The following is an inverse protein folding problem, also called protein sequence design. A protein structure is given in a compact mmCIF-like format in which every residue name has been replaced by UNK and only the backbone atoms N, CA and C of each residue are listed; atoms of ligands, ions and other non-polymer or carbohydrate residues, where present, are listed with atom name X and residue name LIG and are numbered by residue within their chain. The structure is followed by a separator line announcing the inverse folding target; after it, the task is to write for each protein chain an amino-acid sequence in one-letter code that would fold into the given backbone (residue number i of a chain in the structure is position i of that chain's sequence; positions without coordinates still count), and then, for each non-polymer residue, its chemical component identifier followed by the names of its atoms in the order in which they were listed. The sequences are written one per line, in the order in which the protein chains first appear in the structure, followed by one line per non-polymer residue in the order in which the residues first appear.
data_IF_550261465868
#
_entry.id   IF_550261465868
#
_cell.length_a   1.000
_cell.length_b   1.000
_cell.length_c   1.000
_cell.angle_alpha   90.00
_cell.angle_beta   90.00
_cell.angle_gamma   90.00
#
_symmetry.space_group_name_H-M   'P 1'
#
loop_
_entity.id
_entity.type
_entity.pdbx_description
1 polymer ?
#
# COMPACT_ATOMS: atom_id res chain seq x y z
N UNK A 1 8.24 23.20 13.25
CA UNK A 1 7.76 22.00 13.70
C UNK A 1 8.47 20.70 14.08
N UNK A 2 7.85 19.98 15.24
CA UNK A 2 8.69 19.31 15.54
C UNK A 2 9.63 18.05 14.84
N UNK A 3 10.38 17.29 14.50
CA UNK A 3 10.95 16.89 14.02
C UNK A 3 9.81 15.11 13.68
N UNK A 4 9.35 14.85 14.80
CA UNK A 4 8.25 14.08 14.90
C UNK A 4 7.55 14.02 13.76
N UNK A 5 6.59 15.38 13.44
CA UNK A 5 5.58 15.56 12.88
C UNK A 5 6.28 14.84 11.03
N UNK A 6 7.28 15.20 10.88
CA UNK A 6 8.24 15.29 9.39
C UNK A 6 8.55 14.09 8.97
N UNK A 7 9.13 13.00 10.05
CA UNK A 7 9.40 11.88 9.91
C UNK A 7 7.72 11.28 9.62
N UNK A 8 6.41 11.90 10.33
CA UNK A 8 5.16 10.99 10.09
C UNK A 8 4.72 11.64 8.77
N UNK A 9 5.10 12.63 8.62
CA UNK A 9 4.41 13.10 7.09
C UNK A 9 5.29 12.04 6.45
N UNK A 10 6.26 12.20 5.94
CA UNK A 10 7.58 11.21 5.09
C UNK A 10 7.22 10.00 5.36
N UNK A 11 6.60 9.35 6.17
CA UNK A 11 6.07 7.63 6.68
C UNK A 11 4.76 7.93 5.84
N UNK A 12 4.12 8.78 6.52
CA UNK A 12 2.61 8.39 5.64
C UNK A 12 2.63 8.88 3.58
N UNK A 13 3.54 9.86 3.77
CA UNK A 13 3.52 9.60 2.17
C UNK A 13 4.16 8.71 1.16
N UNK A 14 5.38 8.06 2.20
CA UNK A 14 6.06 7.18 1.27
C UNK A 14 4.54 5.58 1.58
N UNK A 15 4.33 5.77 2.42
CA UNK A 15 2.31 4.79 2.27
C UNK A 15 1.53 4.76 1.08
N UNK A 16 1.53 6.45 1.27
CA UNK A 16 0.51 6.45 0.25
C UNK A 16 1.05 5.94 -1.78
N UNK A 17 2.13 6.83 -1.49
CA UNK A 17 2.89 6.40 -2.91
C UNK A 17 3.38 4.83 -2.91
N UNK A 18 3.79 4.11 -2.25
CA UNK A 18 3.38 2.93 -2.25
C UNK A 18 2.42 2.01 -2.63
N UNK A 19 1.22 2.47 -1.74
CA UNK A 19 -0.56 1.85 -2.24
C UNK A 19 -0.38 2.01 -3.65
N UNK A 20 -0.30 3.38 -4.36
CA UNK A 20 -0.71 3.78 -5.17
C UNK A 20 0.07 2.92 -6.35
N UNK A 21 1.59 2.54 -6.50
CA UNK A 21 2.20 1.88 -7.03
C UNK A 21 1.76 0.32 -7.14
N UNK A 22 1.02 -0.55 -6.24
CA UNK A 22 1.04 -1.58 -5.57
C UNK A 22 -0.38 -1.60 -6.33
N UNK A 23 -1.22 -0.36 -6.62
CA UNK A 23 -2.51 -0.45 -7.33
C UNK A 23 -1.90 -0.44 -9.14
N UNK A 24 -1.13 0.08 -9.43
CA UNK A 24 -0.58 0.44 -11.04
C UNK A 24 0.42 -0.93 -11.47
N UNK A 25 0.64 -1.51 -10.58
CA UNK A 25 1.85 -2.31 -11.47
C UNK A 25 1.38 -4.31 -10.57
N UNK A 26 0.36 -4.01 -9.90
CA UNK A 26 0.74 -5.82 -9.12
C UNK A 26 0.04 -6.69 -9.93
N UNK A 27 -0.69 -6.52 -11.33
CA UNK A 27 -1.39 -6.97 -11.87
C UNK A 27 -0.52 -8.23 -12.17
N UNK A 28 0.78 -8.26 -12.06
CA UNK A 28 2.06 -9.19 -12.88
C UNK A 28 3.14 -9.66 -11.24
N UNK A 29 3.52 -10.87 -11.67
CA UNK A 29 5.05 -10.84 -10.28
C UNK A 29 6.18 -10.12 -10.66
N UNK A 30 6.13 -9.69 -11.97
CA UNK A 30 7.89 -8.70 -12.45
C UNK A 30 6.77 -7.46 -11.62
N UNK A 31 5.65 -7.17 -12.28
CA UNK A 31 5.14 -5.62 -11.97
C UNK A 31 5.22 -5.61 -10.33
N UNK A 32 4.66 -6.42 -9.36
CA UNK A 32 5.22 -6.50 -7.99
C UNK A 32 6.43 -6.13 -7.39
N UNK A 33 6.95 -6.85 -7.66
CA UNK A 33 8.51 -6.51 -7.28
C UNK A 33 8.84 -5.23 -8.33
N UNK A 34 8.49 -4.77 -8.86
CA UNK A 34 8.78 -3.04 -9.80
C UNK A 34 8.05 -2.28 -8.55
N UNK A 35 6.82 -2.23 -8.18
CA UNK A 35 6.11 -2.13 -7.77
C UNK A 35 6.88 -1.86 -6.03
N UNK A 36 7.22 -2.63 -5.40
CA UNK A 36 7.95 -2.37 -4.15
C UNK A 36 8.99 -1.44 -4.24
N UNK A 37 9.95 -1.93 -5.14
CA UNK A 37 11.18 -1.43 -5.57
C UNK A 37 10.95 0.49 -5.76
N UNK A 38 9.79 0.38 -6.78
CA UNK A 38 9.40 1.88 -7.23
C UNK A 38 9.51 2.72 -6.13
N UNK A 39 8.44 1.77 -5.44
CA UNK A 39 8.04 2.58 -4.07
C UNK A 39 8.85 2.95 -3.23
N UNK A 40 9.71 2.85 -2.99
CA UNK A 40 10.50 2.37 -1.60
C UNK A 40 11.56 3.80 -2.28
N UNK A 41 11.85 3.91 -3.61
CA UNK A 41 12.76 4.69 -3.98
C UNK A 41 11.94 5.95 -4.48
N UNK A 42 10.47 6.01 -4.26
CA UNK A 42 9.85 7.50 -4.78
C UNK A 42 9.55 7.96 -3.04
N UNK A 43 9.21 6.62 -2.28
CA UNK A 43 9.23 7.63 -0.86
C UNK A 43 10.82 7.79 -0.78
N UNK A 44 11.44 7.53 -0.56
CA UNK A 44 13.04 7.96 -0.22
C UNK A 44 13.36 9.35 -0.94
N UNK A 45 12.79 9.21 -2.24
CA UNK A 45 12.90 10.37 -2.88
C UNK A 45 12.01 11.18 -2.05
N UNK A 46 10.39 11.54 -1.66
CA UNK A 46 9.27 12.99 -1.07
C UNK A 46 10.38 12.77 0.41
N UNK A 47 11.26 12.05 0.99
CA UNK A 47 12.12 11.97 2.11
C UNK A 47 13.10 13.29 1.63
N UNK A 48 13.60 13.45 0.96
CA UNK A 48 15.18 14.08 0.32
C UNK A 48 14.66 15.46 0.55
N UNK A 49 13.39 15.53 0.21
CA UNK A 49 12.86 16.94 -0.09
C UNK A 49 12.78 17.47 1.36
N UNK A 50 12.73 17.12 2.51
CA UNK A 50 12.69 17.14 4.03
C UNK A 50 14.27 17.42 4.05
N UNK A 51 14.99 16.94 3.75
CA UNK A 51 16.61 17.27 4.22
C UNK A 51 16.81 16.61 4.94
N UNK A 52 16.34 15.71 5.77
CA UNK A 52 17.07 15.00 6.79
C UNK A 52 16.85 13.20 6.40
N UNK A 53 17.56 12.75 7.29
CA UNK A 53 17.97 11.31 6.79
C UNK A 53 16.98 10.59 7.44
N UNK A 54 16.30 10.95 8.74
CA UNK A 54 15.08 10.04 9.96
C UNK A 54 14.00 10.32 8.07
N UNK A 55 13.84 11.00 7.46
CA UNK A 55 12.10 11.31 6.71
C UNK A 55 13.21 10.62 5.74
N UNK A 56 14.08 10.42 5.38
CA UNK A 56 14.49 9.44 4.04
C UNK A 56 14.15 8.02 4.55
N UNK A 57 14.55 7.52 5.40
CA UNK A 57 14.62 6.22 6.01
C UNK A 57 12.79 6.41 6.34
N UNK A 58 12.34 7.18 6.98
CA UNK A 58 10.79 6.81 6.85
C UNK A 58 9.69 6.77 6.21
N UNK A 59 9.90 7.84 4.97
CA UNK A 59 9.58 7.47 3.26
C UNK A 59 9.75 6.52 2.69
N UNK A 60 11.32 5.88 2.89
CA UNK A 60 11.48 4.68 2.16
C UNK A 60 10.87 3.67 2.71
N UNK A 61 10.67 3.48 4.25
CA UNK A 61 10.24 2.54 4.94
C UNK A 61 8.54 2.19 4.16
N UNK A 62 7.77 3.69 5.10
CA UNK A 62 6.69 4.08 4.13
C UNK A 62 5.78 3.44 3.01
N UNK A 63 7.19 3.71 2.08
CA UNK A 63 6.96 2.88 0.43
C UNK A 63 6.82 1.43 0.06
N UNK A 64 7.90 1.10 1.23
CA UNK A 64 8.19 -0.63 0.84
C UNK A 64 6.71 -1.10 1.85
N UNK A 65 6.35 -0.61 2.73
CA UNK A 65 5.45 -1.42 3.66
C UNK A 65 4.27 -1.20 2.93
N UNK A 66 4.11 -0.01 2.45
CA UNK A 66 2.39 0.67 1.91
C UNK A 66 2.46 -0.35 0.84
N UNK A 67 3.06 -0.46 -0.64
CA UNK A 67 4.03 -1.64 -1.48
C UNK A 67 2.94 -2.98 -1.21
N UNK A 68 3.94 -3.48 -0.17
CA UNK A 68 3.50 -4.92 0.22
C UNK A 68 2.08 -4.98 0.93
N UNK A 69 1.45 -4.17 1.79
CA UNK A 69 0.49 -4.68 2.31
C UNK A 69 -0.45 -3.90 1.10
N UNK A 70 -0.38 -3.40 0.38
CA UNK A 70 -1.40 -3.00 -0.70
C UNK A 70 -1.58 -3.89 -1.55
N UNK A 71 -0.11 -4.42 -2.33
CA UNK A 71 -0.39 -5.62 -2.95
C UNK A 71 -0.80 -6.53 -3.04
N UNK A 72 -0.98 -7.25 -1.56
CA UNK A 72 -1.78 -7.81 -0.94
C UNK A 72 -3.13 -7.98 -0.86
N UNK A 73 -3.74 -7.05 -0.79
CA UNK A 73 -5.23 -6.90 -1.53
C UNK A 73 -5.61 -6.69 -2.81
N UNK A 74 -4.67 -6.08 -3.73
CA UNK A 74 -4.80 -6.13 -5.20
C UNK A 74 -4.33 -7.31 -5.62
N UNK A 75 -3.50 -7.65 -5.40
CA UNK A 75 -3.61 -9.35 -6.00
C UNK A 75 -4.88 -10.24 -5.85
N UNK A 76 -5.23 -10.57 -4.28
CA UNK A 76 -6.89 -10.86 -3.98
C UNK A 76 -7.88 -10.33 -4.72
N UNK A 77 -8.30 -9.18 -4.89
CA UNK A 77 -8.86 -8.71 -5.51
C UNK A 77 -8.90 -8.79 -7.38
N UNK A 78 -7.69 -8.88 -7.99
CA UNK A 78 -7.78 -9.69 -9.10
C UNK A 78 -7.78 -11.06 -9.36
N UNK A 79 -7.44 -11.93 -8.13
CA UNK A 79 -7.88 -13.31 -8.42
C UNK A 79 -9.35 -13.57 -8.31
N UNK A 80 -9.82 -12.62 -7.57
CA UNK A 80 -12.14 -12.75 -7.68
C UNK A 80 -12.29 -12.28 -8.90
N UNK A 81 -11.40 -12.16 -10.11
CA UNK A 81 -12.30 -11.61 -10.97
C UNK A 81 -12.31 -9.69 -11.14
N UNK A 82 -11.56 -9.29 -10.01
CA UNK A 82 -11.75 -7.77 -9.96
C UNK A 82 -10.70 -7.10 -12.04
N UNK A 83 -11.09 -5.75 -12.50
CA UNK A 83 -10.12 -5.22 -13.57
C UNK A 83 -9.41 -4.62 -13.10
N UNK A 84 -8.20 -4.88 -13.85
CA UNK A 84 -6.90 -4.22 -13.69
C UNK A 84 -7.44 -2.01 -13.80
N UNK A 85 -7.90 -1.79 -14.65
CA UNK A 85 -8.09 -0.35 -14.36
C UNK A 85 -9.06 0.05 -13.64
N UNK A 86 -10.15 -0.86 -13.30
CA UNK A 86 -10.82 -0.10 -12.22
C UNK A 86 -9.98 -0.52 -11.08
N UNK A 87 -9.54 -1.52 -10.79
CA UNK A 87 -8.88 -1.47 -9.30
C UNK A 87 -7.85 -0.37 -9.09
N UNK A 88 -7.05 0.18 -10.49
CA UNK A 88 -5.97 0.85 -10.29
C UNK A 88 -6.40 2.38 -9.83
N UNK A 89 -7.97 2.70 -10.50
CA UNK A 89 -8.51 3.56 -10.10
C UNK A 89 -8.99 3.82 -8.57
N UNK A 90 -9.68 2.96 -8.03
CA UNK A 90 -9.93 2.74 -6.36
C UNK A 90 -8.86 3.10 -5.71
N UNK A 91 -7.70 2.35 -6.47
CA UNK A 91 -6.68 2.36 -5.26
C UNK A 91 -5.88 3.83 -5.52
N UNK A 92 -5.84 4.44 -6.48
CA UNK A 92 -5.24 5.81 -6.77
C UNK A 92 -6.06 6.67 -5.93
N UNK A 93 -7.75 6.82 -5.94
CA UNK A 93 -8.50 7.31 -5.20
C UNK A 93 -8.21 7.39 -3.61
N UNK A 94 -7.76 5.88 -3.24
CA UNK A 94 -7.31 5.80 -1.76
C UNK A 94 -5.69 6.47 -1.26
N UNK A 95 -5.03 5.88 -2.19
CA UNK A 95 -3.51 6.64 -2.14
C UNK A 95 -3.63 8.05 -1.76
N UNK A 96 -4.35 9.06 -2.76
CA UNK A 96 -4.95 10.29 -2.66
C UNK A 96 -4.88 10.48 -0.88
N UNK A 97 -6.77 9.60 -1.31
CA UNK A 97 -6.55 9.54 0.60
C UNK A 97 -5.88 9.69 1.53
N UNK A 98 -5.12 8.65 1.22
CA UNK A 98 -4.01 8.55 2.40
C UNK A 98 -2.88 9.74 2.39
N UNK A 99 -2.53 10.23 1.57
CA UNK A 99 -1.40 11.17 1.19
C UNK A 99 -2.25 12.62 1.86
N UNK A 100 -3.29 12.66 1.33
CA UNK A 100 -4.23 13.61 2.29
C UNK A 100 -3.87 14.00 3.99
N UNK A 101 -4.40 12.40 4.31
CA UNK A 101 -4.06 12.17 5.78
C UNK A 101 -2.71 12.29 6.59
N UNK A 102 -1.56 12.09 5.08
CA UNK A 102 -0.64 12.21 6.33
C UNK A 102 -0.08 14.04 6.78
N UNK A 103 -0.97 14.78 5.82
CA UNK A 103 -0.54 16.29 6.74
C UNK A 103 -1.34 16.84 8.28
N UNK A 104 -1.88 15.58 8.85
CA UNK A 104 -2.26 15.03 9.98
C UNK A 104 -2.07 15.07 10.73
N UNK A 105 -1.05 15.41 11.87
CA UNK A 105 0.36 14.89 13.14
C UNK A 105 -0.38 13.14 13.29
N UNK A 106 0.83 13.10 13.73
CA UNK A 106 0.75 11.65 13.97
C UNK A 106 0.05 10.19 13.02
N UNK A 107 -0.70 11.02 12.33
CA UNK A 107 -1.75 10.45 11.16
C UNK A 107 -0.79 9.18 10.53
N UNK A 108 0.67 9.00 10.22
CA UNK A 108 1.32 8.82 9.03
C UNK A 108 1.71 7.63 9.61
N UNK A 109 2.40 7.47 11.34
CA UNK A 109 2.48 6.61 12.31
C UNK A 109 1.59 5.32 12.26
N UNK A 110 -0.25 6.41 12.59
CA UNK A 110 -1.43 4.93 12.69
C UNK A 110 -1.23 4.34 11.28
N UNK A 111 -0.92 5.35 10.39
CA UNK A 111 -0.91 4.41 8.71
C UNK A 111 0.18 3.40 8.86
N UNK A 112 1.08 3.73 9.02
CA UNK A 112 2.01 2.40 9.18
C UNK A 112 1.83 1.24 10.25
N UNK A 113 0.94 1.17 10.97
CA UNK A 113 0.17 0.33 11.66
C UNK A 113 -0.69 -0.50 11.00
N UNK A 114 -1.62 0.85 10.79
CA UNK A 114 -2.94 0.29 10.42
C UNK A 114 -2.58 -0.36 8.61
N UNK A 115 -2.26 -0.23 8.25
CA UNK A 115 -2.09 -0.56 6.33
C UNK A 115 -2.03 -2.38 6.51
N UNK A 116 -0.67 -2.47 7.27
CA UNK A 116 -0.18 -3.90 7.58
C UNK A 116 -1.40 -5.02 8.46
N UNK A 117 -2.12 -4.31 9.19
CA UNK A 117 -2.61 -5.15 9.88
C UNK A 117 -4.14 -5.77 9.34
N UNK A 118 -4.68 -3.98 8.70
CA UNK A 118 -5.84 -4.62 7.47
C UNK A 118 -5.39 -5.74 6.45
N UNK A 119 -4.01 -5.12 5.90
CA UNK A 119 -3.53 -6.41 4.56
C UNK A 119 -3.57 -7.90 5.16
N UNK A 120 -2.87 -8.18 6.96
CA UNK A 120 -3.12 -9.24 7.41
C UNK A 120 -3.98 -10.02 7.30
N UNK A 121 -5.27 -8.99 7.74
CA UNK A 121 -6.60 -9.43 8.48
C UNK A 121 -7.51 -9.88 7.04
N UNK A 122 -7.50 -8.73 6.05
CA UNK A 122 -8.09 -9.45 4.31
C UNK A 122 -7.04 -10.33 3.78
N UNK A 123 -5.67 -10.90 3.97
CA UNK A 123 -5.58 -12.36 3.51
C UNK A 123 -5.74 -13.31 4.43
N UNK A 124 -6.30 -13.48 5.54
CA UNK A 124 -6.68 -14.71 6.54
C UNK A 124 -8.51 -15.02 6.20
N UNK A 125 -8.86 -13.70 5.57
CA UNK A 125 -10.36 -14.26 5.18
C UNK A 125 -10.55 -14.46 4.08
N UNK A 126 -9.35 -14.58 2.45
CA UNK A 126 -9.49 -14.50 1.51
C UNK A 126 -10.37 -16.08 1.30
N UNK A 127 -11.69 -16.25 1.10
CA UNK A 127 -12.04 -17.60 0.60
C UNK A 127 -11.70 -17.48 -0.77
N UNK A 128 -11.64 -19.00 -1.08
CA UNK A 128 -11.49 -19.29 -2.51
C UNK A 128 -12.48 -19.06 -3.54
N UNK A 129 -12.34 -18.60 -5.21
CA UNK A 129 -13.40 -18.55 -5.71
C UNK A 129 -13.56 -19.99 -6.16
N UNK A 130 -14.98 -20.07 -5.98
CA UNK A 130 -15.90 -21.40 -5.84
C UNK A 130 -16.00 -22.12 -5.42
N UNK A 131 -15.60 -21.68 -3.39
CA UNK A 131 -15.57 -22.82 -2.55
C UNK A 131 -17.07 -23.51 -1.65
N UNK A 132 -18.58 -22.10 -2.47
CA UNK A 132 -19.37 -23.08 -2.32
C UNK A 132 -20.15 -23.48 -3.48
N UNK A 133 -19.13 -23.90 -4.86
CA UNK A 133 -19.87 -24.70 -5.96
C UNK A 133 -18.58 -26.16 -5.35
N UNK A 134 -18.01 -26.26 -5.16
CA UNK A 134 -17.29 -27.70 -4.60
C UNK A 134 -18.20 -28.47 -3.55
N UNK A 135 -19.40 -28.04 -2.94
CA UNK A 135 -20.31 -28.96 -2.30
C UNK A 135 -21.60 -29.54 -3.30
N UNK A 136 -21.70 -28.25 -4.21
CA UNK A 136 -22.14 -28.71 -5.12
C UNK A 136 -21.95 -30.31 -5.72
N UNK A 137 -20.99 -30.16 -5.77
CA UNK A 137 -20.40 -30.98 -7.00
C UNK A 137 -19.92 -32.47 -6.33
N UNK A 138 -20.55 -32.29 -5.34
CA UNK A 138 -19.88 -33.83 -4.23
C UNK A 138 -20.72 -35.39 -4.58
N UNK A 139 -22.07 -35.07 -5.58
CA UNK A 139 -23.53 -35.52 -5.84
C UNK A 139 -23.04 -36.28 -6.96
#
# INVERSE_FOLDING_TARGET
MGDWYTVGLALGLGLAIGVLFAGLLSATPLGRAAAVVLAGTAGAVAGLLIEDWAEIGAGLGGGFVGALAAGIVVAGALRRGGTRGGLALIVAVAAAGLAALAFVPFVGYVQAIVLPGLAARLRRTQGERYAGLRSLAKD
#
